data_IF_566653496987
#
_entry.id   IF_566653496987
#
_cell.length_a   1.000
_cell.length_b   1.000
_cell.length_c   1.000
_cell.angle_alpha   90.00
_cell.angle_beta   90.00
_cell.angle_gamma   90.00
#
_symmetry.space_group_name_H-M   'P 1'
#
loop_
_entity.id
_entity.type
_entity.pdbx_description
1 polymer ?
#
# COMPACT_ATOMS: atom_id res chain seq x y z
N UNK A 1 11.38 -33.74 10.47
CA UNK A 1 12.42 -32.76 10.96
C UNK A 1 12.06 -31.58 10.19
N UNK A 2 11.75 -30.48 11.09
CA UNK A 2 10.87 -29.11 10.03
C UNK A 2 12.73 -28.65 10.16
N UNK A 3 12.78 -28.25 8.85
CA UNK A 3 14.07 -27.53 8.68
C UNK A 3 14.30 -25.89 9.52
N UNK A 4 15.35 -25.72 10.55
CA UNK A 4 15.75 -24.75 11.42
C UNK A 4 15.61 -23.42 11.29
N UNK A 5 15.30 -22.97 11.96
CA UNK A 5 15.55 -21.25 11.44
C UNK A 5 17.03 -20.46 10.71
N UNK A 6 17.25 -20.98 9.81
CA UNK A 6 18.68 -21.00 9.02
C UNK A 6 18.53 -20.16 7.40
N UNK A 7 17.83 -19.14 7.36
CA UNK A 7 17.75 -17.65 6.71
C UNK A 7 17.97 -16.39 6.94
N UNK A 8 18.76 -16.31 8.11
CA UNK A 8 18.55 -14.77 8.89
C UNK A 8 19.85 -14.48 8.67
N UNK A 9 20.23 -13.60 7.73
CA UNK A 9 21.59 -12.57 7.53
C UNK A 9 21.95 -11.38 8.31
N UNK A 10 22.78 -11.76 8.48
CA UNK A 10 23.64 -10.06 9.28
C UNK A 10 23.56 -9.44 8.32
N UNK A 11 23.03 -7.66 8.30
CA UNK A 11 23.58 -6.67 7.27
C UNK A 11 23.43 -5.17 8.16
N UNK A 12 23.89 -4.21 7.21
CA UNK A 12 24.11 -3.34 7.88
C UNK A 12 22.74 -2.20 8.18
N UNK A 13 22.55 -1.53 9.03
CA UNK A 13 21.22 -0.68 9.17
C UNK A 13 21.03 -0.17 7.63
N UNK A 14 22.02 0.41 6.86
CA UNK A 14 21.24 1.36 5.66
C UNK A 14 20.82 -0.27 4.91
N UNK A 15 21.26 -1.06 4.62
CA UNK A 15 21.13 -1.90 3.58
C UNK A 15 19.43 -2.84 4.46
N UNK A 16 19.38 -3.12 5.88
CA UNK A 16 18.04 -3.01 5.98
C UNK A 16 17.36 -2.28 5.71
N UNK A 17 17.05 -1.04 6.46
CA UNK A 17 16.38 0.12 5.99
C UNK A 17 16.38 0.00 4.60
N UNK A 18 17.22 -0.16 3.10
CA UNK A 18 16.97 -0.11 1.77
C UNK A 18 15.90 -1.61 1.31
N UNK A 19 15.86 -2.96 2.30
CA UNK A 19 15.04 -4.10 2.01
C UNK A 19 13.90 -3.35 2.55
N UNK A 20 13.74 -2.87 3.54
CA UNK A 20 12.29 -1.89 4.09
C UNK A 20 11.66 -0.95 3.17
N UNK A 21 12.41 -0.14 2.70
CA UNK A 21 12.00 1.08 1.55
C UNK A 21 11.82 0.61 0.24
N UNK A 22 12.68 -0.90 -0.12
CA UNK A 22 12.24 -1.46 -1.50
C UNK A 22 11.02 -2.27 -1.29
N UNK A 23 10.57 -2.77 -0.34
CA UNK A 23 9.23 -3.14 -0.15
C UNK A 23 7.91 -2.55 -0.23
N UNK A 24 7.88 -1.14 -0.68
CA UNK A 24 6.79 -0.38 -1.10
C UNK A 24 5.68 -1.05 -1.94
N UNK A 25 4.63 -1.73 -1.40
CA UNK A 25 3.64 -2.31 -2.09
C UNK A 25 3.17 -1.21 -2.91
N UNK A 26 3.66 -1.06 -3.79
CA UNK A 26 3.18 0.41 -5.19
C UNK A 26 1.87 -0.53 -5.52
N UNK A 27 0.56 0.14 -5.68
CA UNK A 27 -0.55 -0.19 -5.85
C UNK A 27 -1.93 0.73 -5.33
N UNK A 28 -3.27 0.13 -5.10
CA UNK A 28 -3.92 0.18 -5.23
C UNK A 28 -4.81 -0.58 -4.10
N UNK A 29 -5.47 -0.67 -3.06
CA UNK A 29 -5.59 -1.63 -2.28
C UNK A 29 -6.70 -1.14 -1.40
N UNK A 30 -7.67 -1.91 -1.44
CA UNK A 30 -8.92 -2.30 -0.92
C UNK A 30 -8.88 -3.07 0.67
N UNK A 31 -9.64 -2.47 1.76
CA UNK A 31 -9.36 -3.28 2.43
C UNK A 31 -11.23 -3.35 2.98
N UNK A 32 -11.75 -4.68 3.49
CA UNK A 32 -13.46 -4.69 4.20
C UNK A 32 -13.23 -4.62 5.65
N UNK A 33 -13.90 -3.63 6.59
CA UNK A 33 -13.91 -3.49 7.99
C UNK A 33 -15.09 -3.35 8.37
N UNK A 34 -15.60 -3.69 9.40
CA UNK A 34 -17.30 -4.02 10.11
C UNK A 34 -18.21 -3.01 9.78
N UNK A 35 -17.18 -1.71 9.68
CA UNK A 35 -18.38 -0.61 9.53
C UNK A 35 -17.97 0.01 8.29
N UNK A 36 -17.48 -0.64 7.05
CA UNK A 36 -17.04 -0.12 5.76
C UNK A 36 -15.99 -0.40 4.84
N UNK A 37 -15.17 0.23 4.09
CA UNK A 37 -14.46 -0.24 3.32
C UNK A 37 -12.95 1.00 3.10
N UNK A 38 -12.53 0.52 3.70
CA UNK A 38 -10.82 1.25 3.64
C UNK A 38 -10.10 1.22 2.17
N UNK A 39 -9.95 2.31 1.37
CA UNK A 39 -9.47 2.65 0.03
C UNK A 39 -7.90 3.11 0.21
N UNK A 40 -6.95 2.37 -0.03
CA UNK A 40 -5.53 2.75 -0.25
C UNK A 40 -5.20 3.02 -1.52
N UNK A 41 -4.25 4.09 -1.90
CA UNK A 41 -3.59 4.55 -3.05
C UNK A 41 -2.27 5.03 -2.60
N UNK A 42 -1.55 3.92 -3.16
CA UNK A 42 -0.12 3.89 -2.53
C UNK A 42 0.57 4.07 -4.07
N UNK A 43 -0.01 4.16 -5.28
CA UNK A 43 0.82 4.14 -6.70
C UNK A 43 2.01 5.04 -6.58
N UNK A 44 2.22 5.98 -6.13
CA UNK A 44 3.18 7.06 -6.36
C UNK A 44 4.31 6.73 -5.06
N UNK A 45 3.99 5.73 -3.34
CA UNK A 45 4.73 5.82 -2.47
C UNK A 45 3.75 6.71 -1.84
N UNK A 46 3.54 7.64 -1.92
CA UNK A 46 2.68 8.59 -0.93
C UNK A 46 1.33 7.81 -0.65
N UNK A 47 1.23 6.89 0.09
CA UNK A 47 0.03 6.40 0.54
C UNK A 47 -1.20 7.69 1.14
N UNK A 48 -2.31 7.57 0.21
CA UNK A 48 -3.45 7.93 0.76
C UNK A 48 -4.49 7.12 1.62
N UNK A 49 -5.38 7.20 2.18
CA UNK A 49 -6.37 6.24 2.98
C UNK A 49 -7.52 6.86 2.61
N UNK A 50 -8.55 6.75 2.39
CA UNK A 50 -10.15 7.34 2.46
C UNK A 50 -10.81 5.81 3.35
N UNK A 51 -11.97 6.37 4.50
CA UNK A 51 -12.87 5.41 4.53
C UNK A 51 -14.47 5.55 3.93
N UNK A 52 -15.43 4.58 3.28
CA UNK A 52 -16.18 4.71 2.91
C UNK A 52 -17.29 3.81 3.57
N UNK A 53 -18.53 3.91 3.51
CA UNK A 53 -19.90 2.97 4.37
C UNK A 53 -19.86 2.57 3.19
N UNK A 54 -19.22 2.03 1.48
CA UNK A 54 -19.75 1.39 0.73
C UNK A 54 -18.94 1.33 0.02
N UNK A 55 -18.50 0.10 -1.09
CA UNK A 55 -17.50 -0.56 -1.68
C UNK A 55 -17.56 0.17 -3.01
N UNK A 56 -18.51 0.50 -3.66
CA UNK A 56 -18.52 0.99 -4.82
C UNK A 56 -18.17 3.05 -5.11
N UNK A 57 -18.45 3.42 -3.59
CA UNK A 57 -17.90 4.73 -3.44
C UNK A 57 -15.94 4.35 -3.23
N UNK A 58 -15.39 3.44 -2.26
CA UNK A 58 -14.49 3.23 -2.11
C UNK A 58 -13.71 2.72 -3.91
N UNK A 59 -14.27 2.38 -4.25
CA UNK A 59 -13.53 1.60 -5.63
C UNK A 59 -13.94 2.91 -6.71
N UNK A 60 -14.76 3.99 -6.77
CA UNK A 60 -14.67 4.97 -7.48
C UNK A 60 -13.63 6.05 -7.17
N UNK A 61 -13.45 6.34 -5.62
CA UNK A 61 -12.14 6.86 -5.20
C UNK A 61 -10.98 6.57 -5.79
N UNK A 62 -10.76 5.36 -5.55
CA UNK A 62 -9.69 4.29 -6.32
C UNK A 62 -9.52 4.38 -8.12
N UNK A 63 -10.43 5.16 -8.96
CA UNK A 63 -10.60 4.96 -10.13
C UNK A 63 -10.30 6.53 -10.52
N UNK A 64 -10.40 7.43 -9.36
CA UNK A 64 -10.25 8.67 -10.11
C UNK A 64 -8.89 9.64 -10.05
N UNK A 65 -7.33 8.48 -10.19
CA UNK A 65 -6.32 8.59 -10.29
C UNK A 65 -5.94 8.01 -11.47
N UNK A 66 -5.57 8.83 -12.86
CA UNK A 66 -5.37 7.63 -13.45
C UNK A 66 -3.55 7.64 -13.38
N UNK A 67 -3.03 6.13 -13.39
CA UNK A 67 -1.27 5.57 -13.14
C UNK A 67 -0.24 6.40 -13.43
N UNK A 68 -0.66 7.86 -14.33
CA UNK A 68 0.35 8.35 -14.94
C UNK A 68 -0.56 9.76 -15.01
N UNK A 69 0.40 10.40 -13.79
CA UNK A 69 0.50 12.23 -14.00
C UNK A 69 -0.37 13.05 -13.51
N UNK A 70 0.12 13.50 -12.25
CA UNK A 70 -0.44 15.28 -12.09
C UNK A 70 -1.80 15.57 -12.13
N UNK A 71 -2.86 16.06 -12.00
CA UNK A 71 -4.31 16.47 -12.09
C UNK A 71 -4.77 16.56 -11.07
N UNK A 72 -4.66 17.19 -9.60
CA UNK A 72 -5.49 17.63 -8.48
C UNK A 72 -5.20 19.35 -8.65
N UNK A 73 -6.51 19.63 -9.25
CA UNK A 73 -6.56 21.42 -8.66
C UNK A 73 -7.20 21.18 -7.09
N UNK A 74 -6.35 22.21 -6.78
CA UNK A 74 -6.73 22.40 -5.08
C UNK A 74 -8.02 22.40 -4.27
#
# INVERSE_FOLDING_TARGET
MRPGCSDVRDVSLSRLLAVMSSRQPHGRFLSREDTGWTALDNTTGDAWTEHFRHRRSALRWLSRFPSSHLGIPL
#
